data_IF_920802623698
#
_entry.id   IF_920802623698
#
_cell.length_a   1.000
_cell.length_b   1.000
_cell.length_c   1.000
_cell.angle_alpha   90.00
_cell.angle_beta   90.00
_cell.angle_gamma   90.00
#
_symmetry.space_group_name_H-M   'P 1'
#
loop_
_entity.id
_entity.type
_entity.pdbx_description
1 polymer ?
#
# COMPACT_ATOMS: atom_id res chain seq x y z
N UNK A 1 9.67 -15.15 -6.59
CA UNK A 1 9.73 -13.87 -4.70
C UNK A 1 8.75 -12.97 -4.79
N UNK A 2 8.40 -13.12 -3.57
CA UNK A 2 6.79 -11.76 -2.98
C UNK A 2 7.93 -10.78 -2.23
N UNK A 3 8.00 -9.36 -2.45
CA UNK A 3 8.23 -8.62 -1.19
C UNK A 3 6.50 -8.10 -0.11
N UNK A 4 6.96 -8.37 0.78
CA UNK A 4 6.05 -7.72 1.49
C UNK A 4 6.72 -6.90 2.51
N UNK A 5 6.04 -5.48 2.36
CA UNK A 5 6.03 -4.20 3.11
C UNK A 5 5.30 -4.09 3.73
N UNK A 6 5.29 -3.98 5.64
CA UNK A 6 4.30 -3.92 6.17
C UNK A 6 4.59 -1.92 6.57
N UNK A 7 3.56 -1.01 6.76
CA UNK A 7 3.84 -0.23 7.40
C UNK A 7 3.00 0.30 8.49
N UNK A 8 3.61 1.29 9.49
CA UNK A 8 2.62 1.53 10.52
C UNK A 8 3.37 3.32 10.37
N UNK A 9 2.49 4.21 10.12
CA UNK A 9 2.65 5.42 9.88
C UNK A 9 1.84 6.35 11.69
N UNK A 10 2.73 7.07 12.13
CA UNK A 10 2.03 7.48 13.03
C UNK A 10 0.97 8.64 12.74
N UNK A 11 -0.40 9.27 13.49
CA UNK A 11 -0.62 9.77 13.36
C UNK A 11 -0.36 11.65 12.59
N UNK A 12 -1.48 12.72 12.41
CA UNK A 12 -0.60 14.15 12.43
C UNK A 12 0.53 13.77 11.20
N UNK A 13 1.24 12.84 10.40
CA UNK A 13 2.27 13.42 9.51
C UNK A 13 1.79 13.64 8.26
N UNK A 14 3.09 14.89 7.58
CA UNK A 14 2.55 15.33 6.50
C UNK A 14 2.87 14.68 5.38
N UNK A 15 1.78 14.16 4.44
CA UNK A 15 1.83 13.14 3.40
C UNK A 15 2.82 13.31 2.71
N UNK A 16 3.35 14.45 1.88
CA UNK A 16 5.08 14.78 1.89
C UNK A 16 6.37 14.14 2.65
N UNK A 17 6.59 14.20 3.75
CA UNK A 17 7.03 12.97 4.37
C UNK A 17 7.10 11.87 4.57
N UNK A 18 5.42 11.27 4.23
CA UNK A 18 5.39 9.90 4.21
C UNK A 18 6.02 9.54 2.90
N UNK A 19 5.45 10.46 1.56
CA UNK A 19 6.08 10.10 0.41
C UNK A 19 7.51 10.11 -0.39
N UNK A 20 8.16 11.02 0.96
CA UNK A 20 9.46 11.32 0.91
C UNK A 20 10.24 9.78 1.39
N UNK A 21 10.07 9.59 2.58
CA UNK A 21 10.27 8.52 3.24
C UNK A 21 9.80 7.01 2.57
N UNK A 22 9.12 6.99 2.12
CA UNK A 22 8.64 5.51 1.23
C UNK A 22 9.30 5.40 0.22
N UNK A 23 9.51 6.84 -0.82
CA UNK A 23 10.72 6.96 -1.98
C UNK A 23 11.87 6.27 -1.38
N UNK A 24 12.46 7.04 -0.43
CA UNK A 24 13.98 6.11 0.15
C UNK A 24 14.03 4.87 0.14
N UNK A 25 13.28 4.52 1.15
CA UNK A 25 13.31 3.25 1.58
C UNK A 25 12.75 2.14 0.29
N UNK A 26 11.78 2.50 -0.45
CA UNK A 26 11.65 1.70 -2.06
C UNK A 26 12.04 2.05 -2.84
N UNK A 27 13.18 2.74 -3.04
CA UNK A 27 14.42 3.40 -4.08
C UNK A 27 14.87 2.18 -4.70
N UNK A 28 15.20 0.92 -4.17
CA UNK A 28 15.68 -0.33 -4.91
C UNK A 28 14.62 -0.59 -5.69
N UNK A 29 13.27 -1.11 -5.38
CA UNK A 29 12.35 -1.24 -6.35
C UNK A 29 11.71 -0.82 -6.97
N UNK A 30 12.13 0.53 -7.29
CA UNK A 30 12.07 0.96 -8.66
C UNK A 30 12.82 1.15 -9.44
N UNK A 31 12.21 1.10 -10.64
CA UNK A 31 12.51 0.97 -11.75
C UNK A 31 14.45 1.60 -12.24
N UNK A 32 14.39 2.51 -11.64
CA UNK A 32 15.56 3.43 -11.93
C UNK A 32 16.52 3.28 -10.81
N UNK A 33 15.70 2.48 -9.66
CA UNK A 33 16.78 1.99 -8.25
C UNK A 33 17.12 0.63 -8.65
N UNK A 34 16.45 -0.22 -9.26
CA UNK A 34 17.11 -1.18 -9.68
C UNK A 34 18.10 -1.26 -10.45
N UNK A 35 17.58 -0.41 -11.79
CA UNK A 35 18.57 -0.44 -12.43
C UNK A 35 20.20 0.51 -12.10
N UNK A 36 20.08 1.10 -11.30
CA UNK A 36 21.13 1.61 -10.63
C UNK A 36 22.17 0.31 -9.98
N UNK A 37 21.34 -0.47 -9.14
CA UNK A 37 21.57 -1.39 -7.87
C UNK A 37 22.75 -2.59 -9.62
N UNK A 38 22.24 -2.42 -10.79
CA UNK A 38 22.31 -3.57 -11.55
C UNK A 38 21.51 -5.09 -11.00
N UNK A 39 20.72 -4.72 -10.42
CA UNK A 39 19.22 -5.88 -10.01
C UNK A 39 18.05 -5.83 -10.85
N UNK A 40 16.92 -6.51 -10.72
CA UNK A 40 15.80 -6.59 -11.29
C UNK A 40 14.67 -6.39 -10.27
N UNK A 41 15.17 -5.93 -8.97
CA UNK A 41 13.91 -5.97 -8.22
C UNK A 41 12.75 -4.86 -8.16
N UNK A 42 12.66 -4.30 -9.61
CA UNK A 42 11.26 -3.64 -10.26
C UNK A 42 10.57 -4.51 -10.49
N UNK A 43 10.96 -5.76 -10.79
CA UNK A 43 10.14 -6.58 -11.55
C UNK A 43 9.45 -7.86 -10.37
N UNK A 44 9.97 -7.33 -9.06
CA UNK A 44 9.50 -8.32 -7.66
C UNK A 44 8.13 -8.13 -7.41
N UNK A 45 6.95 -9.15 -7.40
CA UNK A 45 5.92 -9.02 -7.09
C UNK A 45 5.98 -8.60 -5.40
N UNK A 46 4.91 -7.54 -5.20
CA UNK A 46 5.14 -6.69 -3.70
C UNK A 46 3.67 -6.77 -3.78
N UNK A 47 3.42 -6.96 -2.07
CA UNK A 47 2.39 -6.56 -1.24
C UNK A 47 2.66 -5.33 -0.41
N UNK A 48 2.46 -3.88 -0.32
CA UNK A 48 1.96 -3.47 0.68
C UNK A 48 0.87 -3.04 0.99
N UNK A 49 0.90 -3.15 2.85
CA UNK A 49 -0.41 -2.77 3.40
C UNK A 49 0.28 -2.63 5.13
N UNK A 50 -0.44 -2.05 5.68
CA UNK A 50 -0.90 -1.53 7.41
C UNK A 50 -1.82 -0.25 7.83
N UNK A 51 -1.40 0.40 8.31
CA UNK A 51 -2.06 1.51 8.88
C UNK A 51 -1.22 2.67 8.57
N UNK A 52 -2.01 3.44 7.63
CA UNK A 52 -1.05 5.14 7.38
C UNK A 52 -1.50 5.91 8.19
N UNK A 53 -2.36 6.07 9.15
CA UNK A 53 -2.85 7.06 9.71
C UNK A 53 -3.33 8.21 8.75
N UNK A 54 -3.62 8.29 7.92
CA UNK A 54 -3.96 9.11 6.57
C UNK A 54 -5.12 8.37 6.07
N UNK A 55 -6.41 9.66 5.89
CA UNK A 55 -7.57 8.72 5.31
C UNK A 55 -7.77 9.35 3.74
N UNK A 56 -7.47 7.75 3.64
CA UNK A 56 -7.25 7.60 1.91
C UNK A 56 -8.79 7.94 1.07
N UNK A 57 -9.79 7.99 1.95
CA UNK A 57 -11.52 8.62 1.36
C UNK A 57 -11.12 10.25 0.74
N UNK A 58 -10.14 10.67 1.84
CA UNK A 58 -9.77 11.85 1.45
C UNK A 58 -8.99 12.64 -0.06
N UNK A 59 -9.48 13.76 -0.50
CA UNK A 59 -8.82 14.20 -2.26
C UNK A 59 -7.29 13.84 -1.88
N UNK A 60 -6.65 14.37 -0.71
CA UNK A 60 -5.30 14.48 -0.39
C UNK A 60 -4.68 13.78 -0.29
N UNK A 61 -5.37 12.26 0.00
CA UNK A 61 -4.34 11.12 0.04
C UNK A 61 -3.97 10.42 -1.59
N UNK A 62 -4.75 11.11 -2.68
CA UNK A 62 -3.85 11.07 -4.33
C UNK A 62 -2.76 11.30 -4.60
N UNK A 63 -2.32 11.89 -3.66
CA UNK A 63 -0.82 12.52 -3.78
C UNK A 63 0.16 11.08 -3.81
N UNK A 64 -0.38 10.49 -2.11
CA UNK A 64 0.32 9.35 -1.87
C UNK A 64 -0.31 7.94 -3.02
N UNK A 65 -1.28 7.63 -3.37
CA UNK A 65 -2.18 6.79 -3.98
C UNK A 65 -0.92 6.78 -5.56
N UNK A 66 -1.27 7.94 -6.37
CA UNK A 66 -0.37 7.96 -7.25
C UNK A 66 1.01 7.96 -7.40
N UNK A 67 1.55 8.34 -6.34
CA UNK A 67 3.27 8.61 -6.25
C UNK A 67 3.09 6.66 -6.24
N UNK A 68 2.28 6.33 -5.40
CA UNK A 68 2.96 4.05 -5.19
C UNK A 68 2.49 4.13 -6.45
N UNK A 69 1.36 3.99 -7.16
CA UNK A 69 1.04 3.54 -8.59
C UNK A 69 1.79 3.91 -9.59
N UNK A 70 2.76 5.36 -9.79
CA UNK A 70 3.44 6.06 -10.59
C UNK A 70 4.56 5.92 -10.40
N UNK A 71 5.07 5.56 -9.51
CA UNK A 71 6.78 5.18 -9.20
C UNK A 71 6.84 3.79 -8.80
N UNK A 72 5.87 3.05 -8.03
CA UNK A 72 6.17 1.66 -7.90
C UNK A 72 5.68 0.93 -8.35
N UNK A 73 4.39 0.48 -9.02
CA UNK A 73 3.96 0.29 -9.51
C UNK A 73 2.50 -0.35 -8.84
N UNK A 74 2.54 0.01 -7.85
CA UNK A 74 1.22 -0.47 -6.43
C UNK A 74 0.08 -0.09 -6.76
N UNK A 75 -0.38 -0.56 -6.95
CA UNK A 75 -2.08 -0.24 -7.27
C UNK A 75 -2.62 -0.77 -5.81
N UNK A 76 -3.76 -0.16 -5.60
CA UNK A 76 -4.66 -0.38 -3.80
C UNK A 76 -5.78 -0.91 -4.40
N UNK A 77 -5.68 -2.44 -3.26
CA UNK A 77 -6.72 -3.08 -3.95
C UNK A 77 -7.73 -2.99 -2.54
N UNK A 78 -7.72 -2.05 -2.27
CA UNK A 78 -8.95 -1.97 -0.95
C UNK A 78 -9.24 -0.62 -1.52
N UNK A 79 -10.76 -0.31 -1.75
CA UNK A 79 -11.45 0.48 -1.92
C UNK A 79 -11.64 1.81 -1.40
N UNK A 80 -11.25 2.98 -1.32
CA UNK A 80 -10.98 4.07 -1.01
C UNK A 80 -12.39 4.90 0.31
N UNK A 81 -13.33 4.50 -0.51
CA UNK A 81 -14.86 4.17 0.13
C UNK A 81 -15.43 3.24 1.35
N UNK A 82 -14.72 2.03 1.23
CA UNK A 82 -15.09 1.91 2.41
C UNK A 82 -14.22 1.93 3.91
N UNK A 83 -15.02 2.08 4.72
CA UNK A 83 -14.05 2.65 5.94
C UNK A 83 -13.37 1.77 6.47
N UNK A 84 -12.30 1.31 7.20
CA UNK A 84 -11.12 0.13 7.63
C UNK A 84 -11.55 0.65 9.37
N UNK A 85 -12.15 1.93 9.79
CA UNK A 85 -12.49 1.58 10.86
C UNK A 85 -13.96 2.07 10.94
N UNK A 86 -14.69 1.88 12.74
CA UNK A 86 -15.40 2.13 13.34
C UNK A 86 -16.39 3.85 13.21
N UNK A 87 -14.94 4.57 13.02
CA UNK A 87 -15.64 6.30 12.77
C UNK A 87 -15.90 6.40 11.58
N UNK A 88 -15.72 5.82 10.03
CA UNK A 88 -15.86 5.96 9.19
C UNK A 88 -14.70 6.63 8.54
N UNK A 89 -13.71 6.04 8.48
CA UNK A 89 -12.10 6.51 8.09
C UNK A 89 -11.37 5.58 6.87
N UNK A 90 -10.80 5.55 6.24
CA UNK A 90 -10.09 4.95 6.26
C UNK A 90 -8.88 5.21 5.98
N UNK A 91 -8.02 4.21 6.94
CA UNK A 91 -6.90 4.55 7.17
C UNK A 91 -5.75 3.97 7.16
N UNK A 92 -5.98 2.06 6.84
CA UNK A 92 -6.09 1.40 6.35
C UNK A 92 -5.67 1.02 4.75
N UNK A 93 -4.22 0.51 4.06
CA UNK A 93 -4.32 0.39 3.08
C UNK A 93 -3.83 -0.91 2.62
N UNK A 94 -4.09 -1.68 1.49
CA UNK A 94 -3.36 -2.85 0.73
C UNK A 94 -3.13 -2.27 -0.35
N UNK A 95 -1.94 -2.20 -1.30
CA UNK A 95 -1.62 -1.91 -2.19
C UNK A 95 -0.63 -3.29 -2.85
N UNK A 96 -0.87 -3.58 -4.37
CA UNK A 96 0.30 -4.59 -4.44
C UNK A 96 0.61 -4.25 -6.29
N UNK A 97 1.45 -4.86 -6.76
CA UNK A 97 1.86 -5.12 -8.47
C UNK A 97 2.53 -6.14 -8.62
N UNK A 98 2.13 -7.05 -9.45
CA UNK A 98 2.78 -8.31 -10.37
C UNK A 98 1.78 -9.64 -9.11
N UNK A 99 0.85 -9.32 -8.76
CA UNK A 99 0.30 -10.44 -7.24
C UNK A 99 -1.51 -10.75 -7.98
N UNK A 100 -2.06 -11.17 -8.28
CA UNK A 100 -3.05 -11.56 -8.64
C UNK A 100 -4.19 -11.52 -7.17
N UNK A 101 -4.56 -10.64 -7.03
CA UNK A 101 -5.19 -10.69 -5.68
C UNK A 101 -6.54 -10.27 -5.77
N UNK A 102 -7.24 -11.27 -5.03
CA UNK A 102 -8.91 -11.26 -4.84
C UNK A 102 -9.22 -10.03 -4.31
N UNK A 103 -10.07 -9.47 -4.56
CA UNK A 103 -10.82 -7.75 -3.71
C UNK A 103 -10.94 -8.14 -2.06
N UNK A 104 -9.86 -7.34 -1.43
CA UNK A 104 -9.76 -7.63 -0.09
C UNK A 104 -11.30 -7.68 0.53
N UNK A 105 -11.56 -8.36 1.52
CA UNK A 105 -12.86 -8.15 2.75
C UNK A 105 -12.65 -7.34 3.48
N UNK A 106 -13.08 -6.61 4.32
CA UNK A 106 -13.11 -5.89 5.62
C UNK A 106 -13.82 -6.52 6.47
N UNK A 107 -13.38 -6.85 7.57
CA UNK A 107 -14.55 -7.15 8.39
C UNK A 107 -14.78 -6.72 10.15
N UNK A 108 -15.35 -6.56 10.74
CA UNK A 108 -15.95 -6.13 12.08
C UNK A 108 -15.24 -6.87 13.06
N UNK A 109 -14.34 -6.26 13.95
CA UNK A 109 -13.68 -6.51 14.73
C UNK A 109 -14.41 -5.92 16.58
N UNK A 110 -15.17 -6.67 17.24
CA UNK A 110 -15.32 -6.13 18.50
C UNK A 110 -14.72 -5.88 19.35
N UNK A 111 -13.14 -6.15 19.03
CA UNK A 111 -12.16 -5.54 20.09
C UNK A 111 -11.37 -4.69 20.09
N UNK A 112 -11.77 -3.93 18.36
CA UNK A 112 -10.81 -3.29 17.71
C UNK A 112 -11.70 -2.25 17.06
N UNK A 113 -11.14 -0.79 17.18
CA UNK A 113 -11.87 -0.08 16.20
C UNK A 113 -11.83 0.51 14.87
N UNK A 114 -10.56 -0.67 14.61
CA UNK A 114 -9.97 -0.90 13.70
C UNK A 114 -10.72 -2.29 13.07
N UNK A 115 -10.59 -1.99 11.54
CA UNK A 115 -11.53 -3.18 10.54
C UNK A 115 -10.46 -4.02 10.25
N UNK A 116 -10.75 -5.70 10.29
CA UNK A 116 -8.94 -6.11 9.72
C UNK A 116 -9.50 -6.24 8.35
N UNK A 117 -8.71 -5.74 7.63
CA UNK A 117 -8.62 -6.19 6.46
C UNK A 117 -7.49 -7.48 5.70
N UNK A 118 -8.57 -8.64 5.07
CA UNK A 118 -8.12 -9.56 4.66
C UNK A 118 -7.46 -9.59 3.54
N UNK A 119 -6.76 -9.68 2.69
CA UNK A 119 -6.15 -10.40 1.64
C UNK A 119 -5.98 -11.14 1.11
N UNK A 120 -6.41 -12.05 -0.05
CA UNK A 120 -5.98 -13.54 -0.65
C UNK A 120 -5.31 -13.14 -1.99
N UNK A 121 -3.88 -13.48 -1.57
CA UNK A 121 -3.25 -13.65 -3.30
C UNK A 121 -3.42 -14.76 -3.48
N UNK A 122 -3.74 -14.96 -5.05
CA UNK A 122 -3.81 -16.46 -5.72
C UNK A 122 -2.08 -16.99 -5.80
N UNK A 123 -1.66 -15.80 -7.05
CA UNK A 123 -0.18 -16.00 -7.45
C UNK A 123 -0.11 -15.20 -7.80
N UNK A 124 1.23 -14.81 -8.15
CA UNK A 124 1.62 -14.14 -9.31
C UNK A 124 1.42 -13.72 -10.63
N UNK A 125 1.59 -12.74 -10.98
CA UNK A 125 1.22 -12.17 -12.22
C UNK A 125 2.12 -12.26 -13.34
N UNK A 126 2.28 -13.40 -14.42
CA UNK A 126 2.92 -13.41 -15.15
C UNK A 126 3.26 -12.37 -16.33
N UNK A 127 4.57 -11.88 -16.43
CA UNK A 127 4.76 -10.72 -16.36
C UNK A 127 5.25 -10.98 -17.90
#
# INVERSE_FOLDING_TARGET
>A
KVLSVVVYISPNQHINDIVKYLHLVLLPYTPRGAAELGEDYDKMAMILGGDFNFNFSSDKAQTLISFLENKLNLKMNTARNIPSTNYKTTLDGVFSRFLNVRKPGIYVSYFSYHKPIITCIRDIEEI
#
